data_IF_557671096208
#
_entry.id   IF_557671096208
#
_cell.length_a   1.000
_cell.length_b   1.000
_cell.length_c   1.000
_cell.angle_alpha   90.00
_cell.angle_beta   90.00
_cell.angle_gamma   90.00
#
_symmetry.space_group_name_H-M   'P 1'
#
loop_
_entity.id
_entity.type
_entity.pdbx_description
1 polymer ?
#
# COMPACT_ATOMS: atom_id res chain seq x y z
N UNK A 1 -6.16 -8.16 -18.07
CA UNK A 1 -6.98 -9.59 -18.09
C UNK A 1 -6.78 -10.37 -16.85
N UNK A 2 -8.20 -10.79 -16.65
CA UNK A 2 -8.41 -12.06 -15.57
C UNK A 2 -9.08 -13.16 -16.55
N UNK A 3 -8.72 -14.45 -15.29
CA UNK A 3 -9.76 -15.77 -15.61
C UNK A 3 -10.38 -16.62 -14.54
N UNK A 4 -10.87 -16.72 -14.51
CA UNK A 4 -11.55 -17.42 -13.06
C UNK A 4 -12.47 -18.88 -13.64
N UNK A 5 -12.03 -19.98 -13.28
CA UNK A 5 -11.88 -20.97 -12.83
C UNK A 5 -12.83 -21.88 -11.78
N UNK A 6 -14.22 -22.29 -11.62
CA UNK A 6 -14.56 -23.17 -10.46
C UNK A 6 -14.60 -24.68 -10.59
N UNK A 7 -13.25 -24.83 -10.07
CA UNK A 7 -12.78 -26.75 -9.80
C UNK A 7 -14.09 -27.30 -9.64
N UNK A 8 -14.11 -26.89 -8.51
CA UNK A 8 -15.51 -27.37 -7.32
C UNK A 8 -16.91 -26.36 -7.54
N UNK A 9 -18.01 -27.42 -6.96
CA UNK A 9 -19.38 -26.35 -6.57
C UNK A 9 -18.47 -25.71 -5.37
N UNK A 10 -18.95 -24.59 -4.91
CA UNK A 10 -18.11 -23.85 -4.21
C UNK A 10 -17.25 -23.37 -4.12
N UNK A 11 -16.41 -23.47 -5.10
CA UNK A 11 -14.79 -22.78 -5.18
C UNK A 11 -14.52 -22.75 -6.30
N UNK A 12 -13.19 -21.49 -6.23
CA UNK A 12 -13.43 -20.65 -7.31
C UNK A 12 -11.63 -20.74 -7.30
N UNK A 13 -10.94 -20.41 -7.91
CA UNK A 13 -9.59 -20.34 -8.33
C UNK A 13 -9.22 -19.31 -9.81
N UNK A 14 -8.64 -18.23 -9.75
CA UNK A 14 -8.49 -17.26 -10.68
C UNK A 14 -7.12 -16.63 -11.18
N UNK A 15 -6.59 -16.10 -12.32
CA UNK A 15 -5.37 -15.56 -12.18
C UNK A 15 -5.50 -14.10 -13.04
N UNK A 16 -5.11 -13.40 -12.43
CA UNK A 16 -4.75 -12.07 -13.64
C UNK A 16 -3.76 -11.59 -13.94
N UNK A 17 -3.10 -10.90 -14.75
CA UNK A 17 -2.23 -10.46 -15.35
C UNK A 17 -2.78 -8.33 -14.69
N UNK A 18 -1.73 -7.98 -14.29
CA UNK A 18 -1.19 -6.90 -13.43
C UNK A 18 -0.87 -6.30 -14.69
N UNK A 19 -1.17 -4.82 -14.90
CA UNK A 19 -0.16 -3.90 -15.83
C UNK A 19 -0.11 -2.67 -14.58
N UNK A 20 1.01 -2.10 -14.52
CA UNK A 20 1.30 -0.91 -13.74
C UNK A 20 1.74 0.22 -14.65
N UNK A 21 1.18 1.37 -14.20
CA UNK A 21 1.48 2.75 -14.36
C UNK A 21 1.92 3.82 -13.13
N UNK A 22 2.97 4.22 -13.47
CA UNK A 22 3.80 4.99 -12.21
C UNK A 22 4.26 5.90 -12.84
N UNK A 23 3.69 7.32 -12.26
CA UNK A 23 4.25 8.53 -12.55
C UNK A 23 4.72 9.26 -11.35
N UNK A 24 6.55 9.72 -11.66
CA UNK A 24 6.87 10.82 -10.44
C UNK A 24 7.69 11.69 -10.63
N UNK A 25 7.27 12.82 -10.11
CA UNK A 25 7.87 13.78 -9.78
C UNK A 25 8.74 14.79 -8.66
N UNK A 26 9.93 14.92 -8.74
CA UNK A 26 10.19 15.14 -7.41
C UNK A 26 11.36 16.83 -7.64
N UNK A 27 10.95 17.64 -6.91
CA UNK A 27 11.83 19.01 -6.58
C UNK A 27 12.34 19.30 -5.22
N UNK A 28 13.40 20.36 -5.28
CA UNK A 28 13.91 20.60 -3.44
C UNK A 28 14.74 19.45 -3.07
N UNK A 29 15.37 18.46 -3.98
CA UNK A 29 16.12 17.71 -3.53
C UNK A 29 17.78 17.98 -4.21
N UNK A 30 18.07 18.82 -4.35
CA UNK A 30 19.76 19.42 -4.53
C UNK A 30 20.43 19.51 -3.97
N UNK A 31 20.17 19.09 -2.72
CA UNK A 31 21.35 18.72 -1.54
C UNK A 31 21.56 17.51 -1.43
N UNK A 32 21.20 16.86 -2.34
CA UNK A 32 21.54 15.34 -2.62
C UNK A 32 22.50 15.17 -3.66
N UNK A 33 22.33 15.76 -4.51
CA UNK A 33 23.25 15.77 -5.91
C UNK A 33 24.70 15.31 -5.23
N UNK A 34 25.30 16.40 -4.47
CA UNK A 34 26.67 15.29 -3.84
C UNK A 34 26.78 13.72 -3.92
N UNK A 35 25.74 13.42 -3.43
CA UNK A 35 25.64 11.97 -2.92
C UNK A 35 24.98 11.11 -3.77
N UNK A 36 25.13 10.92 -4.98
CA UNK A 36 24.33 10.25 -6.24
C UNK A 36 25.38 9.88 -7.07
N UNK A 37 25.30 8.82 -7.42
CA UNK A 37 26.02 7.93 -8.43
C UNK A 37 25.27 9.02 -9.95
N UNK A 38 24.65 9.45 -10.11
CA UNK A 38 24.36 10.66 -11.52
C UNK A 38 23.88 11.32 -10.88
N UNK A 39 25.17 12.75 -10.77
CA UNK A 39 23.97 13.77 -10.95
C UNK A 39 23.68 14.64 -11.92
N UNK A 40 22.56 15.60 -11.22
CA UNK A 40 21.89 15.84 -12.51
C UNK A 40 20.59 15.07 -12.48
N UNK A 41 20.21 14.09 -11.99
CA UNK A 41 19.22 12.88 -12.22
C UNK A 41 18.62 12.95 -10.46
N UNK A 42 18.45 13.59 -10.03
CA UNK A 42 17.87 13.87 -8.21
C UNK A 42 16.87 14.84 -8.33
N UNK A 43 16.24 15.47 -8.58
CA UNK A 43 15.43 16.78 -8.57
C UNK A 43 15.31 17.58 -9.84
N UNK A 44 14.03 18.25 -9.63
CA UNK A 44 13.49 19.21 -10.82
C UNK A 44 13.95 18.70 -12.60
N UNK A 45 13.76 17.33 -12.44
CA UNK A 45 13.46 16.71 -13.58
C UNK A 45 12.43 17.05 -14.54
N UNK A 46 11.26 17.28 -13.97
CA UNK A 46 9.51 17.68 -14.10
C UNK A 46 9.25 15.89 -13.88
N UNK A 47 8.06 15.29 -14.89
CA UNK A 47 7.28 14.14 -14.57
C UNK A 47 8.12 13.18 -15.58
N UNK A 48 8.12 11.78 -14.93
CA UNK A 48 8.67 10.96 -15.16
C UNK A 48 8.00 9.32 -14.98
N UNK A 49 7.99 8.16 -15.79
CA UNK A 49 6.79 7.13 -16.06
C UNK A 49 7.48 5.98 -15.91
N UNK A 50 6.97 5.14 -15.05
CA UNK A 50 7.35 4.13 -15.24
C UNK A 50 6.35 2.73 -15.41
N UNK A 51 6.53 1.52 -15.74
CA UNK A 51 5.62 0.61 -16.35
C UNK A 51 5.73 -0.71 -16.00
N UNK A 52 5.22 -1.61 -15.39
CA UNK A 52 5.33 -3.34 -15.34
C UNK A 52 4.73 -4.09 -15.47
N UNK A 53 4.40 -4.84 -15.00
CA UNK A 53 3.75 -6.30 -15.13
C UNK A 53 4.36 -7.07 -13.87
N UNK A 54 2.97 -7.52 -13.95
CA UNK A 54 3.08 -8.66 -12.71
C UNK A 54 1.80 -9.46 -12.43
N UNK A 55 2.00 -10.34 -11.79
CA UNK A 55 0.61 -11.77 -12.11
C UNK A 55 -0.09 -11.64 -10.26
N UNK A 56 -1.81 -11.90 -10.93
CA UNK A 56 -2.08 -12.00 -9.26
C UNK A 56 -2.98 -13.36 -9.30
N UNK A 57 -3.10 -14.46 -8.24
CA UNK A 57 -3.49 -15.65 -7.97
C UNK A 57 -4.30 -15.24 -7.18
N UNK A 58 -5.77 -16.26 -7.41
CA UNK A 58 -6.14 -16.51 -5.85
C UNK A 58 -7.25 -17.29 -5.88
N UNK A 59 -7.69 -17.75 -4.99
CA UNK A 59 -9.16 -19.16 -4.07
C UNK A 59 -9.80 -18.46 -3.90
N UNK A 60 -11.26 -19.01 -3.55
CA UNK A 60 -12.46 -18.63 -2.71
C UNK A 60 -13.05 -20.00 -2.48
N UNK A 61 -13.49 -20.23 -1.56
CA UNK A 61 -14.07 -21.74 -1.13
C UNK A 61 -15.11 -21.42 -0.12
N UNK A 62 -16.04 -21.96 -0.38
CA UNK A 62 -17.44 -21.91 0.41
C UNK A 62 -16.93 -23.11 1.26
N UNK A 63 -16.39 -22.93 2.65
CA UNK A 63 -16.20 -24.24 3.31
C UNK A 63 -17.09 -24.85 4.17
N UNK A 64 -18.25 -24.19 4.46
CA UNK A 64 -19.72 -24.20 5.07
C UNK A 64 -20.44 -23.17 4.44
N UNK A 65 -21.75 -23.32 4.72
CA UNK A 65 -23.41 -23.45 4.03
C UNK A 65 -22.87 -21.23 4.03
N UNK A 66 -22.43 -20.89 5.90
CA UNK A 66 -22.36 -19.72 5.97
C UNK A 66 -20.98 -19.07 5.77
N UNK A 67 -20.01 -20.14 5.84
CA UNK A 67 -18.18 -19.78 5.72
C UNK A 67 -17.77 -19.79 4.49
N UNK A 68 -17.15 -18.86 4.08
CA UNK A 68 -16.36 -18.16 2.90
C UNK A 68 -14.65 -18.68 3.04
N UNK A 69 -13.77 -18.56 2.63
CA UNK A 69 -12.00 -18.56 2.74
C UNK A 69 -11.84 -17.96 1.68
N UNK A 70 -10.62 -17.77 1.78
CA UNK A 70 -10.03 -17.16 0.77
C UNK A 70 -8.15 -17.08 0.11
N UNK A 71 -7.89 -16.82 -0.41
CA UNK A 71 -6.28 -16.71 -0.01
C UNK A 71 -6.04 -15.82 -1.43
N UNK A 72 -4.84 -15.10 -1.57
CA UNK A 72 -4.37 -13.93 -3.15
C UNK A 72 -2.91 -14.06 -2.39
N UNK A 73 -2.15 -14.17 -3.61
CA UNK A 73 -1.37 -14.21 -3.85
C UNK A 73 -0.63 -13.12 -5.14
N UNK A 74 0.43 -11.84 -5.19
CA UNK A 74 0.19 -10.76 -5.77
C UNK A 74 1.80 -10.99 -6.13
N UNK A 75 2.09 -11.20 -7.20
CA UNK A 75 4.15 -11.04 -7.58
C UNK A 75 4.34 -9.55 -6.96
N UNK A 76 5.74 -9.59 -6.90
CA UNK A 76 5.88 -8.47 -7.13
C UNK A 76 5.81 -7.76 -9.05
N UNK A 77 5.90 -6.79 -8.80
CA UNK A 77 6.01 -6.18 -10.08
C UNK A 77 7.32 -5.40 -10.18
N UNK A 78 7.81 -5.70 -11.36
CA UNK A 78 8.78 -5.22 -11.90
C UNK A 78 8.92 -3.84 -12.80
N UNK A 79 9.19 -2.86 -12.17
CA UNK A 79 8.85 -1.93 -12.72
C UNK A 79 10.01 -1.42 -14.00
N UNK A 80 10.15 -0.66 -14.90
CA UNK A 80 10.97 0.19 -15.74
C UNK A 80 11.36 1.21 -14.73
N UNK A 81 12.64 1.84 -15.03
CA UNK A 81 13.46 2.65 -13.86
C UNK A 81 13.15 4.05 -14.67
N UNK A 82 13.05 4.65 -13.74
CA UNK A 82 12.68 6.68 -14.24
C UNK A 82 14.03 6.85 -14.54
N UNK A 83 14.24 7.20 -15.47
CA UNK A 83 15.61 7.42 -16.59
C UNK A 83 15.60 8.71 -15.95
N UNK A 84 14.84 10.11 -15.62
CA UNK A 84 15.07 11.19 -15.12
C UNK A 84 15.12 11.84 -13.63
N UNK A 85 15.33 10.42 -12.52
CA UNK A 85 15.46 10.05 -11.18
C UNK A 85 16.23 9.25 -11.34
N UNK A 86 16.95 8.72 -12.01
CA UNK A 86 18.05 7.65 -12.10
C UNK A 86 19.49 7.99 -11.32
N UNK A 87 19.17 9.07 -10.55
CA UNK A 87 20.57 9.14 -8.97
C UNK A 87 19.67 9.15 -7.91
N UNK A 88 18.04 9.20 -7.92
CA UNK A 88 17.65 8.80 -6.80
C UNK A 88 17.38 8.06 -5.93
N UNK A 89 16.27 6.99 -7.04
CA UNK A 89 16.01 5.51 -6.53
C UNK A 89 17.32 4.64 -7.03
N UNK A 90 17.39 3.45 -6.04
CA UNK A 90 18.08 2.30 -6.27
C UNK A 90 18.45 1.89 -7.75
N UNK A 91 19.56 0.94 -8.09
CA UNK A 91 19.46 0.56 -9.12
C UNK A 91 19.44 1.22 -10.88
N UNK A 92 19.23 2.92 -10.64
CA UNK A 92 19.52 3.79 -11.58
C UNK A 92 18.06 4.14 -11.98
N UNK A 93 17.51 3.99 -11.10
CA UNK A 93 15.37 5.01 -10.87
C UNK A 93 14.52 3.50 -10.77
N UNK A 94 15.11 2.27 -10.23
CA UNK A 94 13.91 1.24 -9.91
C UNK A 94 13.45 2.12 -8.85
N UNK A 95 11.72 1.69 -9.39
CA UNK A 95 10.95 1.85 -7.74
C UNK A 95 9.70 0.42 -8.08
N UNK A 96 10.10 -0.60 -7.97
CA UNK A 96 8.95 -1.87 -8.13
C UNK A 96 7.98 -1.49 -6.76
N UNK A 97 6.70 -2.64 -6.99
CA UNK A 97 5.67 -2.90 -6.44
C UNK A 97 6.14 -4.42 -5.86
N UNK A 98 5.81 -4.24 -4.24
CA UNK A 98 6.43 -5.53 -3.59
C UNK A 98 5.71 -6.31 -3.70
N UNK A 99 5.64 -7.61 -3.67
CA UNK A 99 4.83 -8.89 -3.38
C UNK A 99 3.89 -8.88 -2.56
N UNK A 100 2.79 -9.78 -2.11
CA UNK A 100 1.77 -9.76 -0.83
C UNK A 100 1.11 -10.42 -1.47
N UNK A 101 0.70 -11.42 -0.39
CA UNK A 101 -0.14 -12.71 -0.34
C UNK A 101 -0.77 -12.19 1.13
N UNK A 102 -2.16 -12.60 0.98
CA UNK A 102 -3.73 -12.76 2.14
C UNK A 102 -4.25 -13.94 2.46
N UNK A 103 -4.36 -13.91 3.58
CA UNK A 103 -5.49 -14.91 3.44
C UNK A 103 -7.05 -13.90 4.26
N UNK A 104 -8.19 -14.72 3.79
CA UNK A 104 -9.64 -13.84 4.50
C UNK A 104 -10.95 -15.03 4.72
N UNK A 105 -11.67 -14.84 5.39
CA UNK A 105 -12.72 -15.31 5.73
C UNK A 105 -13.59 -14.15 6.12
N UNK A 106 -15.21 -14.77 5.37
CA UNK A 106 -16.56 -14.07 5.52
C UNK A 106 -17.24 -14.97 5.93
N UNK A 107 -17.93 -14.88 7.22
CA UNK A 107 -18.94 -15.18 8.03
C UNK A 107 -19.82 -14.83 7.71
N UNK A 108 -21.21 -15.58 7.72
CA UNK A 108 -22.81 -15.05 7.41
C UNK A 108 -22.91 -15.39 8.80
N UNK A 109 -23.01 -14.70 9.77
CA UNK A 109 -23.33 -14.90 11.15
C UNK A 109 -24.78 -14.82 11.25
N UNK A 110 -25.85 -13.98 10.83
CA UNK A 110 -27.42 -14.04 10.18
C UNK A 110 -27.47 -13.70 8.81
N UNK A 111 -28.87 -14.01 8.46
CA UNK A 111 -29.37 -13.72 6.66
C UNK A 111 -28.61 -12.25 6.64
N UNK A 112 -28.78 -11.16 7.86
CA UNK A 112 -28.31 -9.92 7.50
C UNK A 112 -27.37 -9.63 8.05
N UNK A 113 -26.38 -10.43 8.36
CA UNK A 113 -25.30 -9.70 9.16
C UNK A 113 -24.07 -10.58 8.58
N UNK A 114 -23.03 -9.82 7.84
CA UNK A 114 -21.59 -10.46 7.81
C UNK A 114 -20.87 -9.98 8.14
N UNK A 115 -19.74 -11.12 8.67
CA UNK A 115 -18.78 -10.37 9.13
C UNK A 115 -17.25 -11.14 8.54
N UNK A 116 -16.23 -10.23 8.24
CA UNK A 116 -15.66 -10.46 7.45
C UNK A 116 -13.57 -10.38 8.65
N UNK A 117 -12.56 -11.14 8.00
CA UNK A 117 -11.59 -11.10 8.56
C UNK A 117 -10.35 -11.23 7.94
N UNK A 118 -9.63 -10.28 7.68
CA UNK A 118 -8.31 -10.75 6.43
C UNK A 118 -7.18 -10.06 7.27
N UNK A 119 -6.28 -10.78 6.76
CA UNK A 119 -4.64 -11.00 7.10
C UNK A 119 -4.13 -10.62 5.79
N UNK A 120 -2.71 -10.04 5.70
CA UNK A 120 -2.22 -9.56 4.35
C UNK A 120 -0.15 -9.27 4.89
N UNK A 121 -0.14 -9.67 4.05
CA UNK A 121 1.83 -9.37 4.10
C UNK A 121 1.97 -8.76 3.16
N UNK A 122 2.78 -7.78 3.30
CA UNK A 122 3.14 -6.75 2.00
C UNK A 122 5.19 -6.63 2.43
N UNK A 123 5.53 -6.92 1.31
CA UNK A 123 6.97 -7.41 0.95
C UNK A 123 8.03 -6.05 1.02
N UNK A 124 7.62 -5.16 1.65
CA UNK A 124 8.38 -3.89 1.30
C UNK A 124 9.99 -4.05 1.22
N UNK A 125 10.48 -4.96 2.04
CA UNK A 125 12.31 -4.83 2.06
C UNK A 125 12.65 -5.26 0.52
N UNK A 126 11.80 -6.43 -0.14
CA UNK A 126 12.48 -6.81 -0.96
C UNK A 126 12.63 -5.96 -1.91
N UNK A 127 11.70 -4.79 -1.93
CA UNK A 127 12.09 -3.90 -3.18
C UNK A 127 13.33 -3.05 -3.01
N UNK A 128 14.81 -2.71 -2.92
CA UNK A 128 15.50 -1.91 -2.61
C UNK A 128 15.52 -0.53 -2.06
N UNK A 129 14.95 0.67 -3.04
CA UNK A 129 14.40 1.54 -3.29
C UNK A 129 13.65 1.61 -2.02
N UNK A 130 12.79 1.14 -1.53
CA UNK A 130 12.07 0.87 -0.04
C UNK A 130 13.01 0.62 1.30
N UNK A 131 13.26 -1.00 1.14
CA UNK A 131 13.64 -1.63 1.84
C UNK A 131 15.24 -1.07 2.22
N UNK A 132 16.05 -0.78 1.65
CA UNK A 132 17.34 -0.26 2.10
C UNK A 132 17.50 0.73 2.94
N UNK A 133 18.64 0.54 3.86
CA UNK A 133 18.79 1.27 4.99
C UNK A 133 18.83 2.79 4.58
N UNK A 134 19.08 3.91 5.22
CA UNK A 134 19.35 5.15 4.85
C UNK A 134 21.01 5.28 4.58
N UNK A 135 21.84 4.56 5.49
CA UNK A 135 22.76 4.41 6.18
C UNK A 135 23.58 4.09 5.02
N UNK A 136 23.30 3.26 4.20
CA UNK A 136 24.04 2.85 2.81
C UNK A 136 24.55 4.12 2.48
N UNK A 137 24.14 4.82 1.96
CA UNK A 137 24.52 6.61 1.85
C UNK A 137 25.41 7.00 2.26
N UNK A 138 26.04 6.26 3.65
CA UNK A 138 27.34 6.99 4.51
C UNK A 138 28.42 5.87 4.23
N UNK A 139 28.01 4.58 3.60
CA UNK A 139 28.77 3.33 3.97
C UNK A 139 29.42 2.85 2.51
N UNK A 140 29.32 4.34 1.72
CA UNK A 140 29.49 3.96 -0.42
C UNK A 140 28.45 3.45 -0.99
N UNK A 141 27.10 3.31 -0.50
CA UNK A 141 25.86 3.14 -1.10
C UNK A 141 25.52 4.60 -1.90
N UNK A 142 26.02 5.42 -2.95
CA UNK A 142 24.92 6.37 -3.07
C UNK A 142 23.75 6.25 -3.99
N UNK A 143 22.97 7.28 -3.41
CA UNK A 143 21.43 7.49 -4.54
C UNK A 143 21.63 6.91 -5.56
N UNK A 144 21.17 6.62 -6.35
CA UNK A 144 20.72 5.62 -7.61
C UNK A 144 21.54 4.84 -7.90
N UNK A 145 23.17 4.46 -7.08
CA UNK A 145 23.73 3.30 -7.29
C UNK A 145 22.65 1.73 -7.12
N UNK A 146 23.55 0.76 -7.87
CA UNK A 146 23.35 -0.73 -7.26
C UNK A 146 23.24 -0.70 -5.85
N UNK A 147 22.25 -1.40 -4.90
CA UNK A 147 22.50 -1.36 -3.35
C UNK A 147 22.40 -0.13 -2.66
N UNK A 148 22.19 0.95 -3.40
CA UNK A 148 22.24 1.91 -2.75
C UNK A 148 21.44 1.99 -1.66
N UNK A 149 21.02 3.23 -1.34
CA UNK A 149 20.18 4.03 -0.35
C UNK A 149 18.67 3.91 -0.54
N UNK A 150 17.99 3.60 0.21
CA UNK A 150 16.25 3.80 0.00
C UNK A 150 15.61 4.26 1.68
N UNK A 151 14.67 3.86 1.42
CA UNK A 151 13.56 4.39 2.79
C UNK A 151 13.40 3.77 4.15
N UNK A 152 14.25 2.35 3.84
CA UNK A 152 14.61 1.54 5.12
C UNK A 152 13.03 0.76 5.50
N UNK A 153 12.18 0.95 5.35
CA UNK A 153 10.96 -0.05 5.13
C UNK A 153 10.69 -1.44 5.48
N UNK A 154 10.39 -1.51 6.66
CA UNK A 154 10.29 -3.42 6.87
C UNK A 154 8.83 -3.69 6.50
N UNK A 155 9.31 -4.77 6.28
CA UNK A 155 7.38 -5.63 5.55
C UNK A 155 6.75 -5.55 6.46
N UNK A 156 5.76 -5.28 6.62
CA UNK A 156 4.30 -5.61 7.38
C UNK A 156 3.26 -6.35 6.98
N UNK A 157 2.16 -7.05 8.15
CA UNK A 157 1.73 -7.73 8.51
C UNK A 157 0.26 -6.33 8.53
N UNK A 158 -0.51 -6.63 8.09
CA UNK A 158 -2.12 -5.90 8.28
C UNK A 158 -3.04 -6.80 8.62
N UNK A 159 -3.91 -6.33 9.42
CA UNK A 159 -5.07 -7.10 10.30
C UNK A 159 -6.33 -6.29 10.11
N UNK A 160 -7.18 -6.88 9.13
CA UNK A 160 -8.38 -5.84 9.02
C UNK A 160 -9.84 -6.94 9.44
N UNK A 161 -10.81 -5.65 10.20
CA UNK A 161 -11.64 -6.97 10.62
C UNK A 161 -13.24 -6.05 9.75
N UNK A 162 -14.44 -6.65 9.42
CA UNK A 162 -15.49 -5.73 8.83
C UNK A 162 -16.59 -6.62 9.10
N UNK A 163 -17.87 -5.61 9.23
CA UNK A 163 -19.04 -5.90 8.87
C UNK A 163 -19.50 -5.71 7.95
N UNK A 164 -20.67 -6.11 7.66
CA UNK A 164 -21.74 -5.97 6.55
C UNK A 164 -23.15 -6.42 7.23
N UNK A 165 -23.89 -5.14 7.09
CA UNK A 165 -24.98 -5.11 8.04
C UNK A 165 -26.37 -4.76 6.78
N UNK A 166 -27.45 -6.18 6.32
CA UNK A 166 -28.46 -5.52 5.40
C UNK A 166 -29.42 -4.95 6.23
N UNK A 167 -29.86 -3.81 6.96
CA UNK A 167 -30.86 -3.06 7.96
C UNK A 167 -32.24 -3.10 7.32
N UNK A 168 -32.33 -3.22 5.49
CA UNK A 168 -33.79 -3.34 4.90
C UNK A 168 -33.33 -3.72 3.78
N UNK A 169 -34.63 -3.83 2.86
CA UNK A 169 -33.91 -4.68 1.27
C UNK A 169 -33.66 -3.19 0.78
N UNK A 170 -32.97 -1.71 1.11
CA UNK A 170 -32.35 -0.49 0.59
C UNK A 170 -31.51 -0.72 0.88
N UNK A 171 -31.35 -0.37 2.48
CA UNK A 171 -30.46 -0.23 3.51
C UNK A 171 -29.46 -0.85 3.74
N UNK A 172 -27.85 -0.71 3.49
CA UNK A 172 -26.69 -1.75 3.89
C UNK A 172 -26.13 -1.01 4.55
N UNK A 173 -25.45 -1.25 5.68
CA UNK A 173 -24.16 -0.42 6.63
C UNK A 173 -22.98 -1.22 6.54
N UNK A 174 -21.89 -0.47 6.37
CA UNK A 174 -20.71 -1.03 6.87
C UNK A 174 -19.85 -0.88 7.99
N UNK A 175 -18.79 -1.49 8.43
CA UNK A 175 -17.83 -0.93 9.69
C UNK A 175 -16.87 -1.53 9.28
N UNK A 176 -15.54 -1.10 9.25
CA UNK A 176 -14.15 -1.51 9.34
C UNK A 176 -13.53 -1.23 10.32
N UNK A 177 -11.90 -1.68 10.59
CA UNK A 177 -11.34 -1.55 11.49
C UNK A 177 -10.40 -2.56 10.93
N UNK A 178 -9.12 -1.64 10.96
CA UNK A 178 -7.57 -2.34 10.16
C UNK A 178 -6.58 -2.03 11.20
N UNK A 179 -5.42 -2.81 11.03
CA UNK A 179 -4.20 -2.36 12.05
C UNK A 179 -3.13 -2.58 10.94
N UNK A 180 -2.14 -2.15 10.18
CA UNK A 180 -1.26 -2.44 10.16
C UNK A 180 0.28 -2.09 10.85
N UNK A 181 1.63 -3.23 11.22
CA UNK A 181 2.76 -2.97 11.58
C UNK A 181 3.46 -1.74 10.82
N UNK A 182 4.24 -1.04 11.75
CA UNK A 182 5.06 0.25 11.74
C UNK A 182 6.42 -0.18 10.50
N UNK A 183 5.89 0.44 8.94
CA UNK A 183 7.01 0.30 8.15
C UNK A 183 8.79 1.02 8.36
N UNK A 184 8.30 1.82 9.22
CA UNK A 184 9.19 2.91 9.11
C UNK A 184 9.84 2.91 10.81
N UNK A 185 11.25 2.05 10.56
CA UNK A 185 11.72 2.33 11.66
C UNK A 185 12.53 3.73 12.66
N UNK A 186 12.94 3.62 13.74
CA UNK A 186 12.47 5.13 14.53
C UNK A 186 14.21 5.40 13.73
N UNK A 187 14.80 4.62 13.55
CA UNK A 187 16.49 5.17 12.52
C UNK A 187 16.12 5.38 10.94
N UNK A 188 14.96 5.48 10.83
CA UNK A 188 14.55 5.84 9.41
C UNK A 188 13.74 6.76 9.00
N UNK A 189 13.48 7.76 10.34
CA UNK A 189 12.33 8.79 10.29
C UNK A 189 13.21 9.87 9.17
N UNK A 190 14.57 10.25 8.80
CA UNK A 190 14.94 11.47 8.05
C UNK A 190 14.00 11.12 6.53
N UNK A 191 14.69 10.10 5.97
CA UNK A 191 14.44 9.81 4.86
C UNK A 191 12.49 10.12 4.29
N UNK A 192 11.86 9.27 5.51
CA UNK A 192 10.49 9.13 5.26
C UNK A 192 9.78 10.37 5.63
N UNK A 193 10.62 11.48 5.69
CA UNK A 193 10.05 12.86 5.99
C UNK A 193 9.15 13.33 4.34
N UNK A 194 9.92 12.50 3.35
CA UNK A 194 9.32 12.53 1.95
C UNK A 194 7.96 11.58 1.80
N UNK A 195 7.95 10.48 2.34
CA UNK A 195 7.32 9.01 2.37
C UNK A 195 6.84 9.15 3.64
N UNK A 196 5.61 9.61 4.68
CA UNK A 196 5.56 9.44 6.07
C UNK A 196 4.47 8.47 6.46
N UNK A 197 4.70 7.57 5.57
CA UNK A 197 3.65 6.78 5.91
C UNK A 197 3.81 5.37 6.68
N UNK A 198 3.10 6.44 7.72
CA UNK A 198 3.31 5.79 10.13
C UNK A 198 1.97 6.06 10.09
N UNK A 199 0.35 6.44 9.55
CA UNK A 199 -0.24 5.46 9.75
C UNK A 199 -0.52 4.47 10.22
N UNK A 200 -1.02 3.53 11.24
CA UNK A 200 -1.07 2.47 11.70
C UNK A 200 -2.75 1.96 11.79
N UNK A 201 -3.74 2.37 12.57
CA UNK A 201 -5.26 2.37 12.91
C UNK A 201 -5.94 2.97 11.67
N UNK A 202 -6.67 2.22 10.80
CA UNK A 202 -8.01 2.97 10.07
C UNK A 202 -9.38 2.65 10.72
N UNK A 203 -10.11 3.28 11.19
CA UNK A 203 -11.56 3.01 11.14
C UNK A 203 -12.59 3.17 10.25
N UNK A 204 -13.70 2.85 9.69
CA UNK A 204 -14.50 3.12 8.72
C UNK A 204 -15.67 2.97 9.12
N UNK A 205 -16.15 3.90 8.85
CA UNK A 205 -18.40 3.10 8.68
C UNK A 205 -19.13 4.35 7.42
N UNK A 206 -19.78 3.30 7.04
CA UNK A 206 -20.46 3.75 5.27
C UNK A 206 -21.43 2.79 5.44
N UNK A 207 -21.91 3.22 4.43
CA UNK A 207 -23.63 2.48 4.17
C UNK A 207 -23.95 2.22 2.51
N UNK A 208 -24.55 2.45 1.56
CA UNK A 208 -25.59 2.24 0.49
C UNK A 208 -27.36 2.07 0.83
N UNK A 209 -27.82 3.07 0.40
CA UNK A 209 -28.86 3.37 0.22
C UNK A 209 -29.61 3.34 -1.14
N UNK A 210 -30.90 2.06 -1.73
CA UNK A 210 -30.66 2.22 -2.73
C UNK A 210 -32.34 2.67 -3.02
N UNK A 211 -32.36 3.11 -4.27
CA UNK A 211 -33.87 4.38 -4.54
C UNK A 211 -34.66 3.34 -5.12
N UNK A 212 -35.76 4.09 -5.20
CA UNK A 212 -36.55 3.28 -5.88
C UNK A 212 -36.82 3.41 -7.03
N UNK A 213 -35.88 4.15 -8.02
CA UNK A 213 -35.85 3.79 -9.60
C UNK A 213 -34.32 3.45 -9.97
N UNK A 214 -33.66 2.24 -8.98
CA UNK A 214 -32.85 1.31 -9.13
C UNK A 214 -31.60 2.18 -9.23
N UNK A 215 -31.27 3.40 -8.62
CA UNK A 215 -30.02 3.87 -8.41
C UNK A 215 -29.78 3.61 -6.86
N UNK A 216 -28.47 3.45 -6.55
CA UNK A 216 -27.65 3.11 -5.33
C UNK A 216 -26.24 4.36 -5.05
N UNK A 217 -26.67 5.18 -3.94
CA UNK A 217 -26.12 5.83 -3.42
C UNK A 217 -24.91 5.35 -2.26
N UNK A 218 -23.97 5.80 -2.37
CA UNK A 218 -22.50 5.60 -1.42
C UNK A 218 -22.18 6.31 -0.42
N UNK A 219 -22.17 6.23 0.43
CA UNK A 219 -21.23 7.03 1.43
C UNK A 219 -19.99 6.47 2.40
N UNK A 220 -19.14 6.43 1.96
CA UNK A 220 -17.76 6.05 3.40
C UNK A 220 -16.80 6.77 3.84
N UNK A 221 -16.91 7.14 5.05
CA UNK A 221 -15.86 7.91 5.75
C UNK A 221 -14.53 6.86 6.64
N UNK A 222 -13.55 7.32 6.35
CA UNK A 222 -12.19 6.75 7.07
C UNK A 222 -11.74 7.33 8.33
N UNK A 223 -11.21 7.65 8.99
CA UNK A 223 -10.53 8.08 9.67
C UNK A 223 -9.48 7.12 10.40
N UNK A 224 -8.01 7.58 10.25
CA UNK A 224 -7.08 7.18 10.84
C UNK A 224 -6.30 8.13 11.91
N UNK A 225 -6.21 7.69 13.24
CA UNK A 225 -5.72 8.87 14.08
C UNK A 225 -4.51 8.68 14.27
N UNK A 226 -4.11 9.93 14.72
CA UNK A 226 -2.19 10.42 14.40
C UNK A 226 -1.63 9.75 15.39
N UNK A 227 -0.75 8.68 14.62
CA UNK A 227 0.65 8.17 15.02
C UNK A 227 1.57 8.91 14.82
N UNK A 228 2.99 9.06 15.64
CA UNK A 228 4.20 9.46 16.14
C UNK A 228 5.02 8.34 15.93
N UNK A 229 6.26 8.50 14.93
CA UNK A 229 7.24 7.70 14.99
C UNK A 229 8.25 9.04 15.64
N UNK A 230 8.82 8.72 16.35
CA UNK A 230 10.06 9.39 16.66
C UNK A 230 11.03 8.88 16.53
N UNK A 231 12.54 9.54 16.34
CA UNK A 231 13.80 9.67 15.21
C UNK A 231 14.35 9.19 16.80
N UNK A 232 15.43 8.23 16.44
CA UNK A 232 16.24 7.70 17.30
C UNK A 232 17.87 7.88 16.51
N UNK A 233 18.20 9.44 16.75
CA UNK A 233 19.52 9.31 16.04
C UNK A 233 19.61 9.44 14.37
N UNK A 234 18.16 9.77 13.84
CA UNK A 234 17.88 9.29 12.44
C UNK A 234 17.98 10.61 11.30
N UNK A 235 18.89 11.46 11.70
CA UNK A 235 19.61 12.74 11.09
C UNK A 235 20.97 12.37 11.31
N UNK A 236 21.72 11.78 10.21
CA UNK A 236 23.09 12.01 10.23
C UNK A 236 24.00 13.33 10.57
N UNK A 237 24.88 13.17 11.27
CA UNK A 237 25.82 14.03 11.18
C UNK A 237 26.46 14.87 10.49
N UNK A 238 26.43 14.22 9.28
CA UNK A 238 26.36 15.38 7.98
C UNK A 238 25.47 15.68 7.40
N UNK A 239 23.92 15.76 7.92
CA UNK A 239 22.99 16.77 7.87
C UNK A 239 22.38 17.49 9.00
N UNK A 240 23.61 17.59 10.44
CA UNK A 240 23.62 18.78 11.89
C UNK A 240 23.37 17.73 12.74
N UNK A 241 23.06 16.14 12.59
CA UNK A 241 22.56 15.36 13.60
C UNK A 241 21.01 15.30 14.22
N UNK A 242 20.67 14.63 15.24
CA UNK A 242 19.52 14.83 15.80
C UNK A 242 18.45 13.67 15.25
N UNK A 243 17.45 14.41 15.58
CA UNK A 243 16.06 13.32 15.26
C UNK A 243 15.37 13.88 14.29
N UNK A 244 14.71 13.46 13.26
CA UNK A 244 13.66 13.65 12.73
C UNK A 244 12.55 12.97 13.23
N UNK A 245 11.12 13.36 13.48
CA UNK A 245 9.81 13.05 13.97
C UNK A 245 8.76 12.97 12.65
N UNK A 246 8.36 11.79 12.37
CA UNK A 246 7.11 11.71 11.93
C UNK A 246 5.61 11.83 12.69
N UNK A 247 4.82 12.21 12.17
CA UNK A 247 3.56 11.96 12.45
C UNK A 247 2.42 12.57 11.14
N UNK A 248 1.02 11.75 11.36
CA UNK A 248 0.14 11.49 10.24
C UNK A 248 -1.06 11.37 10.90
N UNK A 249 -1.83 11.93 10.58
CA UNK A 249 -3.16 11.03 10.30
C UNK A 249 -4.14 11.36 9.10
N UNK A 250 -5.27 10.85 8.99
CA UNK A 250 -5.99 10.78 7.97
C UNK A 250 -7.49 10.82 8.02
N UNK A 251 -8.45 11.68 6.99
CA UNK A 251 -9.60 11.70 6.95
C UNK A 251 -9.88 11.35 5.43
N UNK A 252 -10.52 10.57 4.79
CA UNK A 252 -11.43 10.54 4.05
C UNK A 252 -12.94 10.18 3.79
N UNK A 253 -13.22 11.36 3.12
CA UNK A 253 -14.77 10.84 2.57
C UNK A 253 -14.93 10.23 1.71
N UNK A 254 -15.60 9.46 1.05
CA UNK A 254 -16.15 9.08 -0.36
C UNK A 254 -17.92 9.31 -0.29
N UNK A 255 -17.99 9.69 -1.78
CA UNK A 255 -19.32 9.44 -2.30
C UNK A 255 -19.38 8.69 -3.53
N UNK A 256 -20.14 8.23 -3.37
CA UNK A 256 -20.58 7.05 -5.29
C UNK A 256 -21.91 7.40 -5.55
N UNK A 257 -22.36 6.83 -6.41
CA UNK A 257 -23.77 6.81 -7.09
C UNK A 257 -23.53 5.45 -8.03
N UNK A 258 -24.20 4.77 -8.23
CA UNK A 258 -24.46 3.88 -9.44
C UNK A 258 -25.92 3.80 -9.45
N UNK A 259 -25.85 3.33 -10.87
CA UNK A 259 -27.53 3.41 -11.71
C UNK A 259 -27.12 1.63 -13.01
N UNK A 260 -28.19 1.21 -13.02
CA UNK A 260 -28.07 -0.25 -13.98
C UNK A 260 -28.47 0.72 -15.38
N UNK A 261 -27.56 0.62 -16.67
CA UNK A 261 -27.81 0.84 -17.97
C UNK A 261 -29.29 -0.08 -18.62
#
# INVERSE_FOLDING_TARGET
PSVAFRPAVGHSVGAALTFAYQRFAATGLSAFEGMTANPGSVSDRGHDSSTGLGVKLGWLGQVLPDLRLGASWSSRIEMSEFDRYKGLFEGGGGFDIPASYGLGLAWQASPALTLAADWQRIEYSSVKSVGNPMQRLFAGGALGSDGGAGFGWNDVSVVKLGAVYAYDDRLTLRAGASRVQQPVPASQTFFNILAPGVVRNHYSLGGSYRTAGGGEWSLAYLYAPKVTVSGNGSIPAAFGGGEANLHMREQMLSVGYSWAL
#
